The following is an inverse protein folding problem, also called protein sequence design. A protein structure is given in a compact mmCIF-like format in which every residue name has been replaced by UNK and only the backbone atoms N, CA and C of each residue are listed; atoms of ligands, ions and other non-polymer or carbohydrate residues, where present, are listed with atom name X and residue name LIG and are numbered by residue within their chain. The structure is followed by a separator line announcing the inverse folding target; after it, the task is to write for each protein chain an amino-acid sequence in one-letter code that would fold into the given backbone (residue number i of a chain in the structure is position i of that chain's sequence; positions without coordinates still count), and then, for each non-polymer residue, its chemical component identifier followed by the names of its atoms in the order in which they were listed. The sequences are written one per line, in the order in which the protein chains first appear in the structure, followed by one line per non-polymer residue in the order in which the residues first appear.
data_IF_364695277318
#
_entry.id   IF_364695277318
#
_cell.length_a   1.000
_cell.length_b   1.000
_cell.length_c   1.000
_cell.angle_alpha   90.00
_cell.angle_beta   90.00
_cell.angle_gamma   90.00
#
_symmetry.space_group_name_H-M   'P 1'
#
loop_
_entity.id
_entity.type
_entity.pdbx_description
1 polymer ?
#
# COMPACT_ATOMS: atom_id res chain seq x y z
N UNK A 1 -1.74 -3.98 19.31
CA UNK A 1 -2.08 -2.68 18.52
C UNK A 1 -2.02 -1.42 19.33
N UNK A 2 -1.91 -0.56 20.04
CA UNK A 2 -1.66 -0.08 20.65
C UNK A 2 -0.54 0.51 21.71
N UNK A 3 -0.01 -0.96 22.18
CA UNK A 3 1.51 -0.71 23.40
C UNK A 3 2.79 -1.07 21.84
N UNK A 4 2.31 -1.51 20.45
CA UNK A 4 3.30 -1.87 19.37
C UNK A 4 3.44 -0.28 18.68
N UNK A 5 2.23 0.24 18.97
CA UNK A 5 2.42 1.69 18.24
C UNK A 5 3.43 2.63 19.01
N UNK A 6 2.79 2.59 20.54
CA UNK A 6 3.60 3.13 21.34
C UNK A 6 5.28 3.18 21.58
N UNK A 7 5.59 1.39 21.62
CA UNK A 7 6.62 1.43 21.54
C UNK A 7 7.84 1.33 20.44
N UNK A 8 6.83 1.34 19.01
CA UNK A 8 7.49 1.89 17.72
C UNK A 8 7.90 3.15 17.70
N UNK A 9 6.96 4.06 18.52
CA UNK A 9 7.45 5.49 18.56
C UNK A 9 8.29 6.18 19.83
N UNK A 10 8.14 5.26 20.51
CA UNK A 10 9.33 5.61 21.63
C UNK A 10 10.76 4.99 21.14
N UNK A 11 11.25 3.78 20.42
CA UNK A 11 12.43 4.11 19.52
C UNK A 11 12.20 4.52 18.41
N UNK A 12 11.55 5.67 17.87
CA UNK A 12 11.86 6.22 16.79
C UNK A 12 11.74 5.40 15.48
N UNK A 13 11.06 4.45 15.09
CA UNK A 13 11.48 3.12 13.93
C UNK A 13 10.80 3.88 13.41
N UNK A 14 9.86 4.91 12.87
CA UNK A 14 9.12 5.28 11.96
C UNK A 14 10.06 6.39 11.74
N UNK A 15 11.06 7.21 12.37
CA UNK A 15 11.60 8.48 11.82
C UNK A 15 11.96 8.59 10.21
N UNK A 16 12.21 7.78 9.40
CA UNK A 16 12.62 8.12 8.07
C UNK A 16 11.45 7.84 7.05
N UNK A 17 10.29 8.16 8.05
CA UNK A 17 9.14 7.88 6.86
C UNK A 17 8.68 9.73 7.09
N UNK A 18 9.68 10.73 7.98
CA UNK A 18 8.98 11.68 8.50
C UNK A 18 9.11 12.73 7.16
N UNK A 19 10.40 12.64 6.67
CA UNK A 19 11.44 13.56 5.70
C UNK A 19 10.54 13.24 4.07
N UNK A 20 9.26 12.42 4.13
CA UNK A 20 8.81 12.19 2.45
C UNK A 20 8.36 13.26 2.10
N UNK A 21 9.15 14.21 0.92
CA UNK A 21 8.26 14.40 0.34
C UNK A 21 7.39 14.38 -0.41
N UNK A 22 5.85 14.25 -0.46
CA UNK A 22 4.36 13.52 -0.99
C UNK A 22 3.88 14.86 -2.01
N UNK A 23 3.81 15.02 -2.75
CA UNK A 23 3.33 16.08 -3.54
C UNK A 23 1.65 16.42 -2.93
N UNK A 24 1.01 16.96 -1.95
CA UNK A 24 0.06 17.13 -1.53
C UNK A 24 -0.13 17.61 -0.67
N UNK A 25 -1.34 18.33 -0.42
CA UNK A 25 -1.44 19.77 0.47
C UNK A 25 -1.77 19.41 1.87
N UNK A 26 -0.73 19.61 2.74
CA UNK A 26 -0.93 19.43 4.45
C UNK A 26 -2.37 20.21 4.59
N UNK A 27 -3.23 20.08 4.81
CA UNK A 27 -4.40 20.15 5.50
C UNK A 27 -4.58 20.34 7.45
N UNK A 28 -5.17 18.62 7.21
CA UNK A 28 -5.09 18.31 9.16
C UNK A 28 -4.29 17.20 9.10
N UNK A 29 -3.95 16.78 8.30
CA UNK A 29 -2.75 15.31 8.34
C UNK A 29 -1.86 15.51 7.62
N UNK A 30 -0.57 15.59 8.21
CA UNK A 30 0.48 15.19 7.19
C UNK A 30 0.59 14.04 6.48
N UNK A 31 1.76 13.85 5.27
CA UNK A 31 1.54 12.63 4.81
C UNK A 31 2.01 11.29 5.18
N UNK A 32 3.21 11.92 6.31
CA UNK A 32 3.52 10.42 7.45
C UNK A 32 2.88 10.34 8.08
N UNK A 33 1.33 10.97 8.46
CA UNK A 33 0.57 10.57 9.55
C UNK A 33 -0.80 9.39 8.70
N UNK A 34 -1.03 9.36 7.21
CA UNK A 34 -1.84 9.20 6.33
C UNK A 34 -0.89 8.14 6.25
N UNK A 35 -0.13 7.66 5.92
CA UNK A 35 0.89 6.35 5.57
C UNK A 35 0.89 5.69 7.07
N UNK A 36 0.76 6.40 8.13
CA UNK A 36 1.16 5.46 9.10
C UNK A 36 -0.69 5.36 9.23
N UNK A 37 -1.77 5.65 8.84
CA UNK A 37 -2.78 5.57 9.04
C UNK A 37 -3.06 3.84 7.96
N UNK A 38 -2.74 3.86 7.22
CA UNK A 38 -2.30 2.78 6.09
C UNK A 38 -1.85 1.22 6.69
N UNK A 39 -0.26 1.77 7.65
CA UNK A 39 0.09 0.60 8.03
C UNK A 39 -0.57 -0.12 9.50
N UNK A 40 -1.47 1.01 10.14
CA UNK A 40 -2.37 0.58 10.99
C UNK A 40 -3.37 -0.29 10.41
N UNK A 41 -3.87 0.11 9.54
CA UNK A 41 -4.83 -0.44 8.78
C UNK A 41 -4.69 -2.09 8.64
N UNK A 42 -3.36 -1.96 7.87
CA UNK A 42 -3.08 -3.12 7.15
C UNK A 42 -2.89 -4.27 8.29
N UNK A 43 -2.11 -3.51 9.68
CA UNK A 43 -1.85 -4.42 11.01
C UNK A 43 -2.78 -4.86 11.76
N UNK A 44 -4.08 -4.13 11.72
CA UNK A 44 -5.55 -4.64 12.15
C UNK A 44 -6.12 -5.05 11.10
N UNK A 45 -5.94 -5.83 10.18
CA UNK A 45 -6.29 -6.87 9.41
C UNK A 45 -6.98 -6.12 8.32
N UNK A 46 -7.37 -4.60 8.14
CA UNK A 46 -8.02 -4.30 7.22
C UNK A 46 -7.88 -5.07 5.61
N UNK A 47 -8.95 -5.06 4.67
CA UNK A 47 -8.39 -5.44 3.43
C UNK A 47 -8.82 -4.18 2.06
N UNK A 48 -9.45 -3.07 2.67
CA UNK A 48 -10.00 -1.53 2.07
C UNK A 48 -10.05 -0.66 2.75
N UNK A 49 -9.37 0.61 2.30
CA UNK A 49 -9.01 1.98 2.66
C UNK A 49 -10.16 2.57 3.67
N UNK A 50 -11.35 2.51 3.16
CA UNK A 50 -12.51 2.47 3.41
C UNK A 50 -12.81 1.85 4.89
N UNK A 51 -12.75 1.10 5.29
CA UNK A 51 -12.14 0.26 6.71
C UNK A 51 -11.90 1.42 7.90
N UNK A 52 -10.68 2.31 7.78
CA UNK A 52 -9.96 2.96 8.45
C UNK A 52 -11.07 3.43 9.35
N UNK A 53 -12.50 3.79 8.16
CA UNK A 53 -13.59 4.55 9.28
C UNK A 53 -14.20 3.99 10.06
N UNK A 54 -14.72 2.92 10.18
CA UNK A 54 -14.90 2.41 11.11
C UNK A 54 -14.33 1.40 11.98
N UNK A 55 -12.73 1.43 11.93
CA UNK A 55 -12.10 0.44 12.71
C UNK A 55 -10.77 1.22 13.11
N UNK A 56 -10.10 1.95 13.27
CA UNK A 56 -9.56 3.07 13.30
C UNK A 56 -10.00 4.43 14.13
N UNK A 57 -10.75 5.12 13.03
CA UNK A 57 -11.21 6.50 13.88
C UNK A 57 -12.09 6.88 14.60
N UNK A 58 -12.71 6.05 15.33
CA UNK A 58 -13.46 6.15 16.38
C UNK A 58 -12.15 5.68 17.77
N UNK A 59 -10.83 4.65 17.36
CA UNK A 59 -10.19 4.92 18.47
C UNK A 59 -8.88 6.06 18.75
N UNK A 60 -9.75 6.88 19.77
CA UNK A 60 -8.55 7.79 20.05
C UNK A 60 -7.17 7.24 20.22
N UNK A 61 -7.47 6.32 21.71
CA UNK A 61 -6.57 5.99 22.34
C UNK A 61 -5.66 5.25 21.35
N UNK A 62 -5.88 4.65 20.17
CA UNK A 62 -5.05 3.87 18.93
C UNK A 62 -4.25 4.62 18.55
N UNK A 63 -5.15 5.53 18.13
CA UNK A 63 -4.29 7.13 17.19
C UNK A 63 -2.87 7.78 18.32
N UNK A 64 -3.37 8.01 19.46
CA UNK A 64 -2.94 8.51 20.07
C UNK A 64 -1.01 7.72 20.64
N UNK A 65 -1.22 6.22 20.26
CA UNK A 65 -0.58 5.45 20.75
C UNK A 65 0.96 5.42 19.65
N UNK A 66 -0.39 5.81 18.58
CA UNK A 66 0.74 5.83 17.19
C UNK A 66 1.10 7.10 16.50
N UNK A 67 1.12 8.12 17.84
CA UNK A 67 1.50 9.82 17.82
C UNK A 67 0.67 10.35 17.14
N UNK A 68 -0.52 10.33 17.02
CA UNK A 68 -1.50 11.25 16.27
C UNK A 68 -2.59 11.37 16.93
N UNK A 69 -3.36 12.81 17.10
CA UNK A 69 -4.16 13.13 17.24
C UNK A 69 -6.01 12.15 16.98
N UNK A 70 -6.11 11.76 15.99
CA UNK A 70 -6.94 11.07 15.85
C UNK A 70 -6.64 10.58 13.96
N UNK A 71 -6.92 9.72 13.75
CA UNK A 71 -6.74 8.57 12.95
C UNK A 71 -7.63 9.62 11.56
N UNK A 72 -7.13 9.76 9.90
CA UNK A 72 -7.60 10.66 9.22
C UNK A 72 -9.04 9.76 8.40
N UNK A 73 -9.57 10.42 7.56
CA UNK A 73 -10.67 9.74 6.82
C UNK A 73 -10.37 9.25 5.76
N UNK A 74 -10.86 8.11 5.60
CA UNK A 74 -10.27 7.25 4.54
C UNK A 74 -10.17 8.42 2.50
N UNK A 75 -11.07 9.19 2.45
CA UNK A 75 -10.61 9.69 1.32
C UNK A 75 -9.57 10.48 1.46
N UNK A 76 -9.15 11.22 2.43
CA UNK A 76 -8.24 12.02 2.79
C UNK A 76 -6.80 11.16 2.53
N UNK A 77 -6.99 9.63 3.28
CA UNK A 77 -5.72 8.34 3.27
C UNK A 77 -6.01 8.22 1.74
N UNK A 78 -6.57 8.05 1.10
CA UNK A 78 -6.76 7.50 -0.08
C UNK A 78 -6.16 8.45 -1.31
N UNK A 79 -6.61 9.87 -1.26
CA UNK A 79 -6.23 10.91 -2.08
C UNK A 79 -4.61 10.65 -2.16
N UNK A 80 -3.83 10.76 -0.93
CA UNK A 80 -2.16 10.13 -0.37
C UNK A 80 -1.55 9.67 -1.30
N UNK A 81 -2.60 8.21 -0.94
CA UNK A 81 -1.93 6.75 -1.92
C UNK A 81 -2.29 7.61 -3.72
N UNK A 82 -3.06 8.24 -3.72
CA UNK A 82 -3.45 7.78 -5.42
C UNK A 82 -2.21 9.32 -5.79
N UNK A 83 -2.17 10.09 -4.79
CA UNK A 83 -0.81 11.47 -5.31
C UNK A 83 0.29 10.84 -5.27
N UNK A 84 1.09 9.32 -4.68
CA UNK A 84 2.28 9.30 -4.75
C UNK A 84 2.50 8.85 -5.98
N UNK A 85 3.54 9.57 -6.64
CA UNK A 85 4.64 9.54 -8.06
C UNK A 85 5.93 8.66 -7.73
N UNK A 86 6.34 8.48 -8.65
CA UNK A 86 7.36 7.21 -8.70
C UNK A 86 8.86 7.73 -8.15
N UNK A 87 8.37 9.17 -8.20
CA UNK A 87 10.04 10.22 -6.82
C UNK A 87 9.42 9.88 -5.38
N UNK A 88 8.20 10.23 -5.21
CA UNK A 88 7.17 9.68 -3.57
C UNK A 88 7.71 8.22 -3.75
N UNK A 89 7.69 7.67 -4.62
CA UNK A 89 7.68 6.14 -3.79
C UNK A 89 9.22 5.38 -3.89
N UNK A 90 10.29 6.42 -4.13
CA UNK A 90 11.48 5.77 -4.44
C UNK A 90 12.17 6.63 -3.19
N UNK A 91 11.41 7.29 -2.61
CA UNK A 91 11.72 7.85 -1.24
C UNK A 91 11.05 7.21 -0.05
N UNK A 92 10.28 6.74 -0.21
CA UNK A 92 9.33 5.71 0.40
C UNK A 92 10.03 4.56 0.31
N UNK A 93 10.53 3.81 -0.67
CA UNK A 93 11.52 2.17 -0.31
C UNK A 93 12.75 2.77 -0.08
N UNK A 94 13.69 4.19 0.12
CA UNK A 94 14.68 4.61 0.74
C UNK A 94 14.32 4.35 2.34
N UNK A 95 13.53 5.49 2.60
CA UNK A 95 12.84 5.10 4.02
C UNK A 95 12.63 3.87 4.80
N UNK A 96 11.95 2.90 3.63
CA UNK A 96 11.47 1.28 4.37
C UNK A 96 12.54 0.84 4.27
N UNK A 97 13.54 1.34 3.34
CA UNK A 97 15.38 0.44 3.63
C UNK A 97 16.06 0.46 4.86
N UNK A 98 16.19 1.77 4.84
CA UNK A 98 16.50 2.93 6.42
C UNK A 98 16.06 1.72 7.50
N UNK A 99 14.88 1.87 7.69
CA UNK A 99 14.17 1.34 8.79
C UNK A 99 14.46 -0.36 8.74
N UNK A 100 14.62 -0.88 7.84
CA UNK A 100 14.86 -2.24 7.20
C UNK A 100 16.43 -2.82 7.80
N UNK A 101 17.29 -1.84 7.33
CA UNK A 101 18.68 -2.16 7.66
C UNK A 101 18.90 -1.58 9.49
N UNK A 102 18.42 -0.79 10.01
CA UNK A 102 18.13 -0.38 11.58
C UNK A 102 17.44 -1.88 12.13
N UNK A 103 16.64 -1.99 11.99
CA UNK A 103 15.66 -2.81 13.14
C UNK A 103 15.77 -4.62 12.49
N UNK A 104 16.09 -4.37 11.49
CA UNK A 104 16.06 -6.30 10.68
C UNK A 104 17.25 -6.69 11.42
N UNK A 105 16.94 -8.46 11.67
CA UNK A 105 17.77 -9.20 12.01
C UNK A 105 18.44 -9.84 10.99
N UNK A 106 18.07 -9.47 10.23
CA UNK A 106 18.36 -10.37 8.22
C UNK A 106 19.92 -9.75 7.86
N UNK A 107 19.61 -8.08 8.80
CA UNK A 107 20.63 -7.46 8.14
C UNK A 107 22.21 -7.11 9.01
N UNK A 108 21.95 -8.28 10.17
CA UNK A 108 22.99 -8.73 10.53
C UNK A 108 23.21 -10.15 10.76
N UNK A 109 22.80 -10.96 10.19
CA UNK A 109 23.13 -12.64 10.11
C UNK A 109 24.32 -12.97 9.85
N UNK A 110 25.34 -13.78 10.34
CA UNK A 110 26.59 -13.67 9.92
C UNK A 110 26.74 -15.15 9.30
N UNK A 111 26.12 -15.11 7.89
CA UNK A 111 26.06 -16.73 7.08
C UNK A 111 27.49 -17.42 7.33
N UNK A 112 28.43 -17.38 7.97
CA UNK A 112 29.68 -18.26 8.56
C UNK A 112 28.90 -19.05 9.97
N UNK A 113 27.56 -18.62 10.52
CA UNK A 113 27.59 -19.20 11.81
C UNK A 113 25.95 -20.07 11.44
N UNK A 114 25.12 -19.98 10.22
CA UNK A 114 24.62 -20.76 9.92
C UNK A 114 23.48 -19.98 9.11
N UNK A 115 22.27 -20.94 8.21
CA UNK A 115 21.87 -20.79 7.56
C UNK A 115 20.82 -19.46 8.30
N UNK A 116 20.09 -18.59 7.44
CA UNK A 116 18.54 -17.99 7.79
C UNK A 116 17.77 -18.30 6.91
N UNK A 117 16.57 -18.67 7.55
CA UNK A 117 15.58 -18.81 7.01
C UNK A 117 14.42 -17.95 6.85
N UNK A 118 14.27 -17.38 6.00
CA UNK A 118 13.21 -16.37 6.08
C UNK A 118 12.08 -17.23 5.30
N UNK A 119 10.66 -17.20 6.60
CA UNK A 119 9.23 -17.37 5.78
C UNK A 119 8.63 -16.00 5.31
N UNK A 120 7.81 -16.53 4.34
CA UNK A 120 7.03 -15.31 3.27
C UNK A 120 5.98 -15.39 3.23
N UNK A 121 5.10 -14.46 3.28
CA UNK A 121 3.98 -14.99 3.21
C UNK A 121 3.49 -15.16 1.58
N UNK A 122 3.67 -15.87 0.74
CA UNK A 122 3.07 -15.63 -0.87
C UNK A 122 1.67 -15.39 -1.46
N UNK A 123 1.31 -15.68 -0.41
CA UNK A 123 -0.25 -15.42 -0.55
C UNK A 123 -0.97 -14.32 -1.65
N UNK A 124 -1.38 -14.68 -2.88
CA UNK A 124 -1.74 -13.36 -3.65
C UNK A 124 -2.89 -12.43 -3.53
N UNK A 125 -2.49 -11.43 -3.01
CA UNK A 125 -3.30 -10.33 -2.87
C UNK A 125 -4.28 -10.04 -4.20
N UNK A 126 -5.32 -10.12 -4.25
CA UNK A 126 -5.91 -9.99 -5.54
C UNK A 126 -5.76 -8.29 -6.14
N UNK A 127 -5.50 -7.74 -6.72
CA UNK A 127 -5.75 -6.84 -8.25
C UNK A 127 -7.31 -6.23 -8.07
N UNK A 128 -7.41 -5.64 -7.82
CA UNK A 128 -9.08 -5.24 -8.64
C UNK A 128 -9.00 -4.89 -9.98
N UNK A 129 -10.01 -4.79 -10.76
CA UNK A 129 -10.05 -5.06 -11.74
C UNK A 129 -10.11 -3.82 -12.49
N UNK A 130 -9.85 -2.72 -11.84
CA UNK A 130 -9.59 -1.08 -12.45
C UNK A 130 -7.91 -0.75 -11.85
N UNK A 131 -7.33 -1.80 -11.52
CA UNK A 131 -5.67 -1.14 -11.20
C UNK A 131 -5.18 -1.43 -12.31
N UNK A 132 -4.40 -0.02 -12.44
CA UNK A 132 -3.09 0.31 -13.27
C UNK A 132 -2.13 -1.29 -13.50
N UNK A 133 -1.88 -2.21 -14.47
CA UNK A 133 -1.06 -3.38 -14.68
C UNK A 133 -1.32 -4.37 -14.09
N UNK A 134 -2.29 -4.29 -13.61
CA UNK A 134 -3.37 -5.93 -13.34
C UNK A 134 -3.07 -6.69 -14.45
N UNK A 135 -2.35 -7.41 -14.42
CA UNK A 135 -1.86 -8.86 -15.39
C UNK A 135 -2.37 -10.30 -14.34
N UNK A 136 -2.80 -11.52 -14.73
CA UNK A 136 -2.92 -12.24 -14.60
C UNK A 136 -2.19 -13.25 -13.87
N UNK A 137 -2.19 -12.83 -12.73
CA UNK A 137 -1.05 -13.10 -11.99
C UNK A 137 -0.87 -15.29 -12.02
N UNK A 138 -0.24 -15.87 -11.34
CA UNK A 138 0.54 -17.41 -11.37
C UNK A 138 -0.16 -17.98 -10.48
N UNK A 139 -1.55 -17.33 -9.58
CA UNK A 139 -2.17 -18.09 -8.32
C UNK A 139 -3.10 -19.11 -9.26
N UNK A 140 -2.46 -20.18 -9.39
CA UNK A 140 -3.63 -21.32 -9.95
C UNK A 140 -4.94 -21.69 -9.22
N UNK A 141 -5.75 -21.25 -9.64
CA UNK A 141 -7.15 -21.90 -9.33
C UNK A 141 -8.13 -20.52 -8.32
N UNK A 142 -7.50 -19.54 -8.14
CA UNK A 142 -8.43 -18.13 -7.61
C UNK A 142 -8.67 -17.13 -8.87
N UNK A 143 -10.14 -17.49 -9.22
CA UNK A 143 -10.34 -16.28 -10.12
C UNK A 143 -10.83 -15.05 -9.18
N UNK A 144 -10.58 -14.60 -10.02
CA UNK A 144 -10.71 -12.82 -9.26
C UNK A 144 -12.43 -13.18 -9.15
N UNK A 145 -12.36 -12.93 -7.89
CA UNK A 145 -13.90 -13.36 -7.73
C UNK A 145 -14.50 -12.00 -8.38
N UNK A 146 -15.75 -12.44 -9.10
CA UNK A 146 -16.42 -10.74 -9.67
C UNK A 146 -17.20 -10.58 -8.15
N UNK A 147 -16.92 -8.84 -7.97
CA UNK A 147 -17.55 -8.68 -7.30
C UNK A 147 -19.58 -9.00 -7.26
N UNK A 148 -19.95 -9.24 -6.17
CA UNK A 148 -21.74 -9.14 -6.32
C UNK A 148 -22.00 -7.44 -7.04
N UNK A 149 -22.83 -7.39 -7.60
CA UNK A 149 -23.66 -6.64 -8.16
C UNK A 149 -24.94 -7.18 -7.47
N UNK A 150 -24.90 -5.99 -6.25
CA UNK A 150 -26.34 -5.51 -5.43
C UNK A 150 -27.21 -4.90 -6.44
N UNK A 151 -28.14 -5.88 -6.65
CA UNK A 151 -29.02 -5.69 -7.47
C UNK A 151 -30.16 -4.35 -6.92
N UNK A 152 -30.28 -3.16 -7.75
CA UNK A 152 -31.27 -2.10 -7.37
C UNK A 152 -30.72 -0.73 -7.80
N UNK A 153 -31.24 0.32 -8.38
CA UNK A 153 -32.50 -0.41 -9.57
C UNK A 153 -32.28 0.71 -11.25
N UNK A 154 -33.67 0.70 -11.30
CA UNK A 154 -33.54 0.56 -12.90
C UNK A 154 -33.28 1.00 -13.69
N UNK A 155 -33.39 0.41 -15.17
CA UNK A 155 -33.01 1.15 -16.61
C UNK A 155 -32.81 2.72 -16.98
N UNK A 156 -32.32 3.28 -17.04
CA UNK A 156 -32.31 4.63 -18.05
C UNK A 156 -31.52 4.24 -19.52
N UNK A 157 -32.73 4.06 -20.25
CA UNK A 157 -32.47 3.95 -21.76
C UNK A 157 -31.96 5.23 -22.39
N UNK A 158 -30.79 5.61 -22.60
CA UNK A 158 -30.26 6.70 -23.39
C UNK A 158 -29.31 7.12 -23.11
N UNK A 159 -27.62 6.40 -23.79
CA UNK A 159 -26.78 7.47 -23.92
C UNK A 159 -25.72 6.15 -25.04
N UNK A 160 -25.99 6.43 -25.84
CA UNK A 160 -25.42 6.22 -27.02
C UNK A 160 -24.79 7.38 -27.62
N UNK A 161 -23.71 7.45 -27.53
CA UNK A 161 -22.37 8.21 -28.43
C UNK A 161 -21.39 8.38 -27.98
N UNK A 162 -20.05 7.90 -28.77
CA UNK A 162 -19.15 8.55 -29.14
C UNK A 162 -17.98 7.39 -27.91
N UNK A 163 -17.30 6.31 -28.53
CA UNK A 163 -16.17 6.11 -28.37
C UNK A 163 -15.82 5.41 -29.37
N UNK A 164 -15.50 5.96 -30.08
CA UNK A 164 -14.29 4.79 -31.46
C UNK A 164 -13.87 5.96 -31.75
N UNK A 165 -12.41 5.65 -32.76
CA UNK A 165 -11.31 6.22 -32.87
C UNK A 165 -9.97 6.38 -31.52
N UNK A 166 -8.70 5.77 -31.94
CA UNK A 166 -7.81 5.04 -32.39
C UNK A 166 -6.81 4.16 -31.97
N UNK A 167 -6.92 3.10 -31.87
CA UNK A 167 -6.31 1.87 -32.14
C UNK A 167 -4.84 2.22 -33.20
N UNK A 168 -3.58 2.80 -32.80
CA UNK A 168 -2.41 2.61 -33.61
C UNK A 168 -1.13 2.66 -33.13
N UNK A 169 -0.12 2.12 -33.31
CA UNK A 169 1.56 2.68 -33.28
C UNK A 169 1.65 3.14 -31.20
N UNK A 170 3.00 2.11 -31.61
CA UNK A 170 4.15 1.76 -32.12
C UNK A 170 4.66 0.08 -31.76
N UNK A 171 4.94 -0.09 -32.21
CA UNK A 171 5.83 -1.80 -32.20
C UNK A 171 6.88 -1.42 -31.21
N UNK A 172 7.52 -2.98 -30.71
CA UNK A 172 8.66 -3.41 -30.90
C UNK A 172 9.66 -2.64 -29.72
N UNK A 173 10.35 -3.23 -28.45
CA UNK A 173 11.64 -3.34 -28.10
C UNK A 173 11.42 -4.95 -27.31
N UNK A 174 12.32 -5.93 -27.82
CA UNK A 174 13.16 -7.27 -27.25
C UNK A 174 14.04 -6.83 -26.43
N UNK A 175 14.14 -7.32 -25.17
CA UNK A 175 14.89 -7.14 -23.70
C UNK A 175 15.08 -8.23 -23.37
N UNK A 176 15.40 -9.31 -23.33
CA UNK A 176 16.20 -9.88 -22.80
C UNK A 176 16.75 -10.24 -21.39
N UNK A 177 16.59 -11.86 -20.98
CA UNK A 177 16.46 -12.82 -19.68
C UNK A 177 18.12 -12.70 -19.42
N UNK A 178 18.06 -12.14 -18.44
CA UNK A 178 19.47 -11.95 -17.26
C UNK A 178 19.06 -13.26 -16.39
N UNK A 179 19.71 -14.42 -16.60
CA UNK A 179 20.27 -15.69 -15.92
C UNK A 179 21.30 -15.12 -14.82
N UNK A 180 20.70 -15.48 -13.71
CA UNK A 180 21.91 -14.73 -12.49
C UNK A 180 22.47 -16.42 -12.36
N UNK A 181 23.95 -16.39 -12.40
CA UNK A 181 24.55 -17.74 -11.58
C UNK A 181 25.65 -17.36 -11.90
N UNK A 182 26.29 -17.73 -10.90
CA UNK A 182 27.75 -17.31 -9.87
C UNK A 182 27.69 -16.61 -9.20
#
# INVERSE_FOLDING_TARGET
MAALGYALRRAAVLEPLIDLELPQKVREHTPTEKLVNGLVLILAGGRALYQSNWLLRPNRLLACAWGQAEFAEQSTVSDTFDAVDDASLQELQAAFAQITQNWSQTCRHDFRRGDLTLDGDLTGLPASHLAAGNSKGYFAGKKIARGDKSRGLPLNRMANHWARCYFLAHKKAKIACNRWSS
#
